data_IF_915484264168
#
_entry.id   IF_915484264168
#
_cell.length_a   1.000
_cell.length_b   1.000
_cell.length_c   1.000
_cell.angle_alpha   90.00
_cell.angle_beta   90.00
_cell.angle_gamma   90.00
#
_symmetry.space_group_name_H-M   'P 1'
#
loop_
_entity.id
_entity.type
_entity.pdbx_description
1 polymer ?
#
# COMPACT_ATOMS: atom_id res chain seq x y z
N UNK A 1 -18.23 17.81 -8.24
CA UNK A 1 -18.10 16.49 -7.66
C UNK A 1 -17.86 16.49 -6.81
N UNK A 2 -18.34 15.71 -5.81
CA UNK A 2 -17.75 14.95 -4.38
C UNK A 2 -16.11 14.32 -4.98
N UNK A 3 -15.70 14.32 -3.52
CA UNK A 3 -14.38 13.68 -3.52
C UNK A 3 -14.30 12.30 -3.75
N UNK A 4 -15.22 11.79 -3.34
CA UNK A 4 -15.59 9.97 -3.56
C UNK A 4 -15.76 9.41 -5.14
N UNK A 5 -16.21 10.71 -5.72
CA UNK A 5 -16.06 10.37 -7.32
C UNK A 5 -14.83 10.30 -7.87
N UNK A 6 -13.72 11.58 -7.14
CA UNK A 6 -12.32 11.31 -7.99
C UNK A 6 -11.28 9.93 -7.39
N UNK A 7 -11.74 10.02 -6.12
CA UNK A 7 -11.26 8.64 -5.20
C UNK A 7 -11.68 7.36 -5.88
N UNK A 8 -12.82 7.04 -6.48
CA UNK A 8 -13.55 5.91 -7.67
C UNK A 8 -12.89 6.13 -8.95
N UNK A 9 -12.06 7.33 -9.65
CA UNK A 9 -11.49 7.26 -10.39
C UNK A 9 -9.97 6.43 -10.56
N UNK A 10 -9.75 7.13 -9.36
CA UNK A 10 -8.03 6.04 -9.08
C UNK A 10 -8.33 4.41 -8.74
N UNK A 11 -9.24 4.21 -7.80
CA UNK A 11 -9.79 3.15 -8.01
C UNK A 11 -9.93 1.81 -9.36
N UNK A 12 -10.85 2.72 -9.77
CA UNK A 12 -11.17 1.76 -11.37
C UNK A 12 -10.27 1.34 -12.22
N UNK A 13 -9.03 2.98 -12.05
CA UNK A 13 -7.72 2.57 -12.98
C UNK A 13 -7.19 1.37 -12.38
N UNK A 14 -7.31 1.19 -11.10
CA UNK A 14 -6.58 0.65 -10.53
C UNK A 14 -6.71 -1.13 -10.69
N UNK A 15 -8.17 -1.35 -10.96
CA UNK A 15 -8.62 -2.40 -11.00
C UNK A 15 -8.98 -3.03 -12.68
N UNK A 16 -8.65 -1.61 -13.39
CA UNK A 16 -8.65 -1.83 -14.58
C UNK A 16 -6.91 -2.39 -15.30
N UNK A 17 -6.35 -2.05 -14.48
CA UNK A 17 -4.73 -2.32 -14.34
C UNK A 17 -4.27 -3.53 -13.87
N UNK A 18 -4.96 -3.93 -12.47
CA UNK A 18 -4.59 -4.93 -12.07
C UNK A 18 -5.42 -6.23 -12.11
N UNK A 19 -6.50 -6.47 -12.86
CA UNK A 19 -8.09 -7.50 -12.28
C UNK A 19 -7.54 -8.58 -11.36
N UNK A 20 -8.67 -8.01 -10.14
CA UNK A 20 -8.70 -9.12 -9.56
C UNK A 20 -7.48 -9.41 -8.01
N UNK A 21 -6.62 -8.21 -8.41
CA UNK A 21 -5.56 -8.09 -7.60
C UNK A 21 -6.09 -7.42 -6.30
N UNK A 22 -7.32 -6.74 -5.93
CA UNK A 22 -7.54 -5.87 -4.94
C UNK A 22 -8.65 -6.65 -4.69
N UNK A 23 -8.44 -7.33 -2.98
CA UNK A 23 -9.28 -8.44 -2.41
C UNK A 23 -10.73 -7.17 -1.78
N UNK A 24 -10.28 -6.31 -1.44
CA UNK A 24 -11.36 -5.81 -0.32
C UNK A 24 -10.98 -3.87 -0.71
N UNK A 25 -11.81 -3.57 -0.49
CA UNK A 25 -11.99 -1.98 -0.31
C UNK A 25 -12.84 -1.05 0.57
N UNK A 26 -12.41 -0.39 1.11
CA UNK A 26 -13.40 0.28 2.51
C UNK A 26 -13.04 1.85 2.24
N UNK A 27 -14.55 2.64 2.14
CA UNK A 27 -14.17 3.96 1.71
C UNK A 27 -14.61 4.79 3.34
N UNK A 28 -14.30 5.95 3.11
CA UNK A 28 -14.26 6.44 4.78
C UNK A 28 -14.13 8.11 4.35
N UNK A 29 -14.91 8.54 3.63
CA UNK A 29 -15.03 9.85 2.83
C UNK A 29 -13.99 10.40 2.30
N UNK A 30 -12.71 10.68 2.72
CA UNK A 30 -11.62 11.09 1.80
C UNK A 30 -10.39 9.66 1.46
N UNK A 31 -11.07 9.39 2.55
CA UNK A 31 -9.56 7.83 3.05
C UNK A 31 -10.46 6.97 2.01
N UNK A 32 -9.42 6.01 1.71
CA UNK A 32 -9.85 4.71 0.61
C UNK A 32 -8.77 3.27 0.96
N UNK A 33 -9.10 2.79 2.08
CA UNK A 33 -8.44 1.30 2.12
C UNK A 33 -8.91 0.66 0.98
N UNK A 34 -7.55 0.10 0.29
CA UNK A 34 -7.53 -0.63 -0.63
C UNK A 34 -6.94 -1.99 -0.47
N UNK A 35 -6.79 -3.56 0.03
CA UNK A 35 -6.37 -4.47 0.58
C UNK A 35 -5.74 -5.23 -0.95
N UNK A 36 -4.73 -5.28 -1.16
CA UNK A 36 -3.71 -6.15 -2.52
C UNK A 36 -3.27 -7.20 -1.90
N UNK A 37 -3.11 -8.21 -3.09
CA UNK A 37 -2.33 -9.83 -2.92
C UNK A 37 -1.32 -9.51 -2.71
N UNK A 38 -0.35 -9.90 -1.84
CA UNK A 38 0.82 -9.62 -1.13
C UNK A 38 2.09 -9.54 -2.54
N UNK A 39 1.86 -10.66 -3.54
CA UNK A 39 2.73 -10.36 -4.52
C UNK A 39 2.90 -9.48 -5.90
N UNK A 40 1.80 -8.70 -5.49
CA UNK A 40 1.48 -7.51 -6.77
C UNK A 40 1.91 -6.34 -5.94
N UNK A 41 2.10 -6.28 -4.34
CA UNK A 41 2.56 -4.83 -3.79
C UNK A 41 3.26 -3.97 -4.66
N UNK A 42 4.40 -3.94 -5.01
CA UNK A 42 5.24 -3.11 -5.59
C UNK A 42 4.63 -2.85 -7.00
N UNK A 43 3.81 -3.43 -7.63
CA UNK A 43 3.13 -2.93 -8.67
C UNK A 43 2.11 -2.27 -8.70
N UNK A 44 1.54 -2.42 -7.51
CA UNK A 44 0.54 -1.34 -7.49
C UNK A 44 0.83 -0.21 -6.67
N UNK A 45 1.64 -0.02 -5.93
CA UNK A 45 2.12 1.23 -5.32
C UNK A 45 2.62 2.07 -6.27
N UNK A 46 3.48 0.87 -6.98
CA UNK A 46 4.27 2.19 -8.20
C UNK A 46 3.65 2.53 -9.57
N UNK A 47 2.73 2.07 -9.82
CA UNK A 47 1.02 2.60 -10.39
C UNK A 47 0.53 3.66 -10.05
N UNK A 48 0.10 3.58 -8.68
CA UNK A 48 -0.53 4.64 -7.96
C UNK A 48 0.74 5.91 -7.60
N UNK A 49 1.85 6.12 -7.56
CA UNK A 49 3.12 7.04 -7.63
C UNK A 49 3.06 7.23 -8.79
N UNK A 50 3.54 6.67 -9.83
CA UNK A 50 3.98 7.12 -11.32
C UNK A 50 3.14 7.47 -12.23
N UNK A 51 1.55 6.66 -12.41
CA UNK A 51 0.71 6.50 -13.20
C UNK A 51 -0.40 7.87 -12.92
N UNK A 52 -0.61 7.85 -11.32
CA UNK A 52 -1.96 8.65 -11.16
C UNK A 52 -1.04 9.82 -10.05
N UNK A 53 0.13 9.62 -10.04
CA UNK A 53 0.68 11.17 -9.73
C UNK A 53 0.43 11.38 -7.74
N UNK A 54 0.00 10.17 -7.13
CA UNK A 54 0.10 10.00 -5.83
C UNK A 54 1.30 9.92 -5.17
N UNK A 55 1.37 10.83 -3.98
CA UNK A 55 3.31 10.52 -3.26
C UNK A 55 2.56 9.40 -2.39
N UNK A 56 3.95 8.85 -1.78
CA UNK A 56 3.87 8.23 -0.62
C UNK A 56 4.07 8.71 0.54
N UNK A 57 3.01 8.94 1.64
CA UNK A 57 2.61 9.91 2.81
C UNK A 57 3.32 9.59 3.94
N UNK A 58 3.39 8.20 3.94
CA UNK A 58 3.03 7.47 5.33
C UNK A 58 3.66 6.01 4.92
N UNK A 59 4.40 4.91 5.65
CA UNK A 59 4.59 3.78 5.83
C UNK A 59 4.97 3.02 6.92
N UNK A 60 3.68 1.77 7.51
CA UNK A 60 3.73 1.52 8.47
C UNK A 60 3.61 0.18 8.91
N UNK A 61 3.89 -0.65 9.73
CA UNK A 61 3.70 -2.21 10.05
C UNK A 61 2.56 -2.03 11.42
N UNK A 62 2.03 -3.03 11.27
CA UNK A 62 1.39 -2.95 12.03
C UNK A 62 0.89 -4.65 12.86
N UNK A 63 0.98 -5.07 14.01
CA UNK A 63 0.73 -6.34 14.55
C UNK A 63 -1.04 -6.72 14.73
N UNK A 64 -1.58 -7.38 13.98
CA UNK A 64 -2.97 -7.48 13.92
C UNK A 64 -3.37 -9.12 14.38
N UNK A 65 -2.28 -9.54 14.99
CA UNK A 65 -2.36 -11.07 14.84
C UNK A 65 -3.66 -11.56 15.48
N UNK A 66 -3.96 -10.54 17.09
CA UNK A 66 -4.82 -11.17 17.40
C UNK A 66 -6.10 -10.59 17.12
N UNK A 67 -5.88 -10.06 15.68
CA UNK A 67 -7.60 -9.58 14.84
C UNK A 67 -7.60 -10.27 13.89
N UNK A 68 -6.74 -10.87 13.06
CA UNK A 68 -6.90 -11.65 12.00
C UNK A 68 -5.29 -12.35 11.53
N UNK A 69 -4.57 -12.66 12.86
CA UNK A 69 -4.09 -13.39 12.54
C UNK A 69 -2.32 -13.27 11.62
N UNK A 70 -2.53 -11.70 10.98
CA UNK A 70 -1.35 -12.01 10.37
C UNK A 70 -1.38 -10.62 10.87
N UNK A 71 0.40 -9.91 10.20
CA UNK A 71 0.68 -8.98 10.48
C UNK A 71 0.15 -7.87 9.33
N UNK A 72 -0.06 -6.75 9.46
CA UNK A 72 -0.21 -5.78 7.97
C UNK A 72 1.06 -4.82 7.95
N UNK A 73 0.85 -4.07 6.82
CA UNK A 73 1.87 -3.03 6.15
C UNK A 73 0.86 -2.17 5.27
N UNK A 74 0.95 -1.17 5.93
CA UNK A 74 0.21 -0.04 5.05
C UNK A 74 1.02 1.28 4.51
N UNK A 75 0.37 1.07 3.17
CA UNK A 75 0.92 2.03 1.95
C UNK A 75 0.34 3.73 1.79
N UNK A 76 0.56 4.56 2.36
CA UNK A 76 -0.68 5.82 2.66
C UNK A 76 -0.20 6.30 1.25
N UNK A 77 -1.24 6.59 0.49
CA UNK A 77 -0.89 7.58 -0.89
C UNK A 77 -1.80 8.59 -0.87
N UNK A 78 -1.10 9.98 -0.75
CA UNK A 78 -1.56 10.95 -1.05
C UNK A 78 -2.34 11.29 -2.70
N UNK A 79 -3.26 11.63 -3.14
CA UNK A 79 -3.58 11.47 -4.33
C UNK A 79 -3.96 13.42 -4.49
N UNK A 80 -2.90 13.62 -5.27
CA UNK A 80 -2.70 15.27 -4.53
C UNK A 80 -3.32 16.17 -6.28
N UNK A 81 -3.69 15.46 -6.93
CA UNK A 81 -4.58 15.94 -8.32
C UNK A 81 -5.46 17.17 -8.11
N UNK A 82 -5.19 17.98 -7.06
CA UNK A 82 -6.15 18.96 -6.46
C UNK A 82 -7.20 18.49 -5.76
N UNK A 83 -7.00 17.36 -5.43
CA UNK A 83 -7.88 16.72 -4.68
C UNK A 83 -7.55 16.46 -3.16
N UNK A 84 -7.91 15.94 -2.37
CA UNK A 84 -7.25 15.81 -0.59
C UNK A 84 -8.01 14.40 -0.81
N UNK A 85 -7.54 13.52 -1.63
CA UNK A 85 -8.02 12.32 -1.69
C UNK A 85 -6.59 11.16 -1.15
N UNK A 86 -6.62 10.29 -0.45
CA UNK A 86 -5.92 9.39 0.02
C UNK A 86 -6.31 7.99 0.05
N UNK A 87 -5.25 7.28 -1.04
CA UNK A 87 -5.34 5.84 -1.06
C UNK A 87 -4.30 5.15 0.06
N UNK A 88 -4.94 4.01 0.52
CA UNK A 88 -3.73 2.90 1.73
C UNK A 88 -4.56 1.55 0.85
N UNK A 89 -2.73 1.59 0.94
CA UNK A 89 -2.51 0.36 -0.09
C UNK A 89 -2.18 -0.82 1.35
N UNK A 90 -3.41 -1.97 2.07
CA UNK A 90 -2.72 -2.36 3.12
C UNK A 90 -2.32 -4.23 2.36
N UNK A 91 -1.18 -4.23 2.66
CA UNK A 91 -0.71 -6.08 2.39
C UNK A 91 -0.85 -6.58 3.72
N UNK A 92 -1.13 -8.08 3.39
CA UNK A 92 -0.67 -8.53 4.98
C UNK A 92 -0.04 -9.62 4.98
N UNK A 93 1.06 -9.96 6.24
CA UNK A 93 2.25 -10.19 5.80
C UNK A 93 1.95 -11.60 6.99
N UNK A 94 2.16 -13.04 6.79
CA UNK A 94 1.84 -13.87 7.24
C UNK A 94 2.65 -14.54 8.20
N UNK A 95 2.03 -14.60 9.28
CA UNK A 95 2.93 -14.31 10.39
C UNK A 95 3.61 -15.71 10.92
N UNK A 96 3.54 -16.51 9.86
CA UNK A 96 4.68 -17.71 9.80
C UNK A 96 5.96 -17.36 8.91
N UNK A 97 5.75 -16.60 7.79
CA UNK A 97 6.58 -16.49 7.15
C UNK A 97 7.49 -15.37 7.00
N UNK A 98 6.87 -14.03 7.89
CA UNK A 98 7.55 -13.02 7.85
C UNK A 98 7.97 -12.00 6.88
N UNK A 99 7.19 -12.14 5.61
CA UNK A 99 7.95 -11.60 4.43
C UNK A 99 6.86 -11.20 3.42
N UNK A 100 7.41 -9.93 3.03
CA UNK A 100 6.38 -9.14 1.56
C UNK A 100 7.33 -8.66 0.49
N UNK A 101 7.03 -8.84 -0.34
CA UNK A 101 8.12 -7.70 -1.70
C UNK A 101 7.87 -6.76 -1.29
N UNK A 102 9.55 -6.09 -1.80
CA UNK A 102 9.72 -4.40 -1.50
C UNK A 102 9.29 -4.12 -2.51
N UNK A 103 8.93 -2.39 -1.82
CA UNK A 103 8.22 -1.30 -2.73
C UNK A 103 9.84 -0.68 -3.24
N UNK A 104 10.60 -0.71 -2.45
CA UNK A 104 11.79 0.71 -2.94
C UNK A 104 12.37 0.34 -3.97
N UNK A 105 12.87 -0.70 -4.87
CA UNK A 105 12.80 -0.74 -5.77
C UNK A 105 12.40 -0.21 -7.30
N UNK A 106 11.36 0.20 -6.60
CA UNK A 106 10.30 1.06 -7.68
C UNK A 106 9.91 2.15 -7.32
N UNK A 107 9.87 2.06 -5.70
CA UNK A 107 9.15 3.21 -5.37
C UNK A 107 10.67 3.81 -4.35
N UNK A 108 11.84 4.58 -4.47
CA UNK A 108 12.85 4.61 -3.45
C UNK A 108 12.51 5.49 -2.28
N UNK A 109 11.26 6.09 -2.55
CA UNK A 109 10.52 6.59 -1.10
C UNK A 109 9.96 5.88 -0.36
N UNK A 110 10.28 4.56 0.08
CA UNK A 110 9.70 3.20 0.45
C UNK A 110 10.76 2.82 1.24
N UNK A 111 12.25 3.52 1.33
CA UNK A 111 13.05 3.18 1.67
C UNK A 111 12.59 2.78 3.45
N UNK A 112 13.19 4.16 3.86
CA UNK A 112 12.96 4.36 5.33
C UNK A 112 11.88 3.46 6.03
N UNK A 113 10.66 3.60 5.49
CA UNK A 113 9.35 3.28 5.99
C UNK A 113 9.86 1.18 6.20
N UNK A 114 9.73 0.72 5.13
CA UNK A 114 10.30 -0.63 4.79
C UNK A 114 11.43 -0.90 5.79
N UNK A 115 12.20 -0.18 6.44
CA UNK A 115 13.67 -0.52 7.35
C UNK A 115 13.00 -0.71 8.80
N UNK A 116 12.01 0.74 8.70
CA UNK A 116 11.66 1.23 10.59
C UNK A 116 10.36 -0.62 10.84
N UNK A 117 9.98 -0.62 9.72
CA UNK A 117 8.72 -2.36 9.50
C UNK A 117 9.63 -2.99 9.90
N UNK A 118 11.02 -3.54 9.64
CA UNK A 118 11.75 -4.48 9.80
C UNK A 118 12.52 -4.90 10.98
N UNK A 119 12.74 -3.36 11.35
CA UNK A 119 13.74 -3.38 12.88
C UNK A 119 12.31 -3.49 13.75
N UNK A 120 11.01 -2.82 13.73
CA UNK A 120 9.54 -2.93 14.56
C UNK A 120 9.30 -4.33 14.77
N UNK A 121 9.25 -4.73 13.78
CA UNK A 121 8.41 -6.32 13.73
C UNK A 121 9.04 -7.61 12.85
N UNK A 122 9.84 -7.45 12.95
CA UNK A 122 10.73 -8.40 11.75
C UNK A 122 10.24 -8.49 10.83
N UNK A 123 9.64 -7.99 10.17
CA UNK A 123 9.01 -7.99 8.65
C UNK A 123 9.95 -8.14 7.59
N UNK A 124 10.38 -8.96 7.07
CA UNK A 124 11.56 -8.48 5.84
C UNK A 124 10.53 -8.22 4.63
N UNK A 125 11.54 -6.71 4.14
CA UNK A 125 10.91 -6.38 2.95
C UNK A 125 11.85 -7.10 1.84
N UNK A 126 11.59 -8.47 0.88
CA UNK A 126 11.91 -9.24 0.17
C UNK A 126 12.61 -7.98 -1.18
N UNK A 127 14.08 -8.40 -1.45
CA UNK A 127 14.41 -7.25 -2.38
C UNK A 127 14.80 -5.83 -1.80
N UNK A 128 14.58 -5.52 -0.63
CA UNK A 128 15.30 -3.86 -0.17
C UNK A 128 16.91 -4.26 -0.38
N UNK A 129 16.98 -2.96 -1.06
CA UNK A 129 18.79 -2.71 -1.42
C UNK A 129 19.20 -2.75 0.14
N UNK A 130 20.61 -3.84 0.42
CA UNK A 130 21.12 -3.08 1.18
C UNK A 130 22.30 -2.21 1.16
N UNK A 131 22.07 -1.41 2.54
CA UNK A 131 23.49 -0.53 2.48
C UNK A 131 25.03 -0.66 1.73
#
# INVERSE_FOLDING_TARGET
MSEEKLGQQYLAALHQAFPGVVLDEAWQTKDQLTIVKVNYLPEVVEFLYYKQGGWLSVLFGNDERQLCGHYAVYYVMSMEQGTKCWITVRVEVDANKLEFPSVTPRVPAAVWGEREVRDMYGLIPVGLPDE
#
